data_IF_908919120271
#
_entry.id   IF_908919120271
#
_cell.length_a   1.000
_cell.length_b   1.000
_cell.length_c   1.000
_cell.angle_alpha   90.00
_cell.angle_beta   90.00
_cell.angle_gamma   90.00
#
_symmetry.space_group_name_H-M   'P 1'
#
loop_
_entity.id
_entity.type
_entity.pdbx_description
1 polymer ?
#
# COMPACT_ATOMS: atom_id res chain seq x y z
N UNK A 1 -78.90 18.73 13.78
CA UNK A 1 -77.45 17.64 14.32
C UNK A 1 -76.62 17.25 13.77
N UNK A 2 -75.57 17.65 13.91
CA UNK A 2 -74.21 17.07 13.61
C UNK A 2 -73.57 16.42 12.20
N UNK A 3 -73.16 16.85 11.16
CA UNK A 3 -72.53 16.31 10.06
C UNK A 3 -71.23 15.86 10.51
N UNK A 4 -70.50 14.17 10.56
CA UNK A 4 -69.60 13.73 11.14
C UNK A 4 -68.46 13.71 9.29
N UNK A 5 -67.84 14.60 8.80
CA UNK A 5 -66.45 14.03 8.32
C UNK A 5 -65.36 13.32 9.15
N UNK A 6 -65.34 12.32 8.49
CA UNK A 6 -64.43 11.73 8.51
C UNK A 6 -63.07 11.87 7.84
N UNK A 7 -61.93 12.41 8.38
CA UNK A 7 -60.37 12.72 7.64
C UNK A 7 -59.83 11.58 7.96
N UNK A 8 -59.54 10.51 6.69
CA UNK A 8 -58.28 10.00 6.22
C UNK A 8 -56.94 10.90 6.29
N UNK A 9 -56.12 10.79 7.14
CA UNK A 9 -54.40 11.15 6.93
C UNK A 9 -54.19 10.12 6.53
N UNK A 10 -53.67 10.24 5.29
CA UNK A 10 -52.65 9.45 4.77
C UNK A 10 -50.98 9.94 5.17
N UNK A 11 -50.40 9.12 5.81
CA UNK A 11 -49.06 8.99 6.35
C UNK A 11 -48.21 8.67 5.05
N UNK A 12 -47.72 9.78 4.42
CA UNK A 12 -46.35 9.46 3.62
C UNK A 12 -45.34 9.39 4.51
N UNK A 13 -44.86 7.79 4.66
CA UNK A 13 -43.28 7.98 4.84
C UNK A 13 -42.68 8.37 3.83
N UNK A 14 -41.66 8.90 3.84
CA UNK A 14 -41.06 9.39 3.71
C UNK A 14 -39.87 8.53 3.94
N UNK A 15 -39.02 7.54 3.07
CA UNK A 15 -37.80 6.54 2.85
C UNK A 15 -36.83 7.74 2.64
N UNK A 16 -35.98 7.76 3.42
CA UNK A 16 -34.73 8.80 3.19
C UNK A 16 -34.05 7.30 2.82
N UNK A 17 -33.78 7.31 2.03
CA UNK A 17 -32.18 6.72 1.10
C UNK A 17 -31.51 7.46 1.77
N UNK A 18 -30.75 6.80 2.54
CA UNK A 18 -29.41 6.71 2.94
C UNK A 18 -28.35 6.96 1.31
N UNK A 19 -28.73 8.20 0.80
CA UNK A 19 -27.58 8.04 -0.66
C UNK A 19 -26.37 8.37 -0.15
N UNK A 20 -25.15 7.41 -0.44
CA UNK A 20 -23.99 7.45 -0.17
C UNK A 20 -23.34 8.92 -0.28
N UNK A 21 -22.64 9.23 0.52
CA UNK A 21 -21.86 10.82 0.53
C UNK A 21 -21.37 10.78 -1.10
N UNK A 22 -21.61 11.99 -1.51
CA UNK A 22 -20.83 12.13 -3.21
C UNK A 22 -19.48 12.03 -2.57
N UNK A 23 -18.44 11.11 -4.08
CA UNK A 23 -17.11 10.94 -4.32
C UNK A 23 -16.67 12.65 -4.15
N UNK A 24 -15.27 13.19 -3.44
CA UNK A 24 -14.80 14.12 -3.74
C UNK A 24 -13.66 13.86 -4.76
N UNK A 25 -13.77 14.32 -5.74
CA UNK A 25 -13.13 14.60 -7.12
C UNK A 25 -11.50 15.30 -7.14
N UNK A 26 -11.45 16.26 -5.77
CA UNK A 26 -10.56 17.14 -6.18
C UNK A 26 -9.36 15.98 -5.21
N UNK A 27 -9.46 14.82 -4.28
CA UNK A 27 -8.73 14.16 -4.19
C UNK A 27 -7.85 13.28 -5.13
N UNK A 28 -6.18 12.81 -4.72
CA UNK A 28 -5.90 12.76 -5.85
C UNK A 28 -4.81 11.58 -5.10
N UNK A 29 -4.71 10.50 -5.61
CA UNK A 29 -3.69 9.65 -5.57
C UNK A 29 -2.07 10.09 -5.78
N UNK A 30 -0.87 9.83 -4.99
CA UNK A 30 0.03 10.38 -5.59
C UNK A 30 1.22 9.29 -5.97
N UNK A 31 1.74 9.18 -6.76
CA UNK A 31 2.52 7.67 -7.54
C UNK A 31 3.99 8.73 -7.33
N UNK A 32 4.48 7.80 -6.41
CA UNK A 32 6.19 8.21 -6.46
C UNK A 32 7.32 6.54 -7.11
N UNK A 33 7.06 7.24 -8.31
CA UNK A 33 7.86 6.03 -9.31
C UNK A 33 9.39 6.03 -9.38
N UNK A 34 9.76 6.56 -8.03
CA UNK A 34 11.63 6.97 -7.20
C UNK A 34 11.35 5.55 -6.60
N UNK A 35 10.58 4.93 -5.45
CA UNK A 35 10.50 5.02 -4.51
C UNK A 35 9.30 3.79 -4.57
N UNK A 36 8.41 3.54 -5.70
CA UNK A 36 7.28 2.47 -6.09
C UNK A 36 6.09 2.43 -5.09
N UNK A 37 5.82 3.82 -5.11
CA UNK A 37 4.71 3.95 -3.77
C UNK A 37 3.82 4.76 -4.82
N UNK A 38 2.27 4.21 -4.43
CA UNK A 38 1.03 4.95 -4.33
C UNK A 38 0.63 4.99 -2.96
N UNK A 39 0.56 6.72 -3.38
CA UNK A 39 0.04 7.30 -1.66
C UNK A 39 -1.77 7.68 -1.76
N UNK A 40 -2.37 7.01 -1.10
CA UNK A 40 -3.68 7.44 -1.19
C UNK A 40 -4.00 8.40 0.19
N UNK A 41 -5.15 9.18 0.42
CA UNK A 41 -5.59 10.18 1.33
C UNK A 41 -5.55 9.55 2.80
N UNK A 42 -6.06 8.38 2.80
CA UNK A 42 -6.15 7.55 3.94
C UNK A 42 -4.80 6.84 4.53
N UNK A 43 -3.69 7.06 3.79
CA UNK A 43 -2.19 6.77 3.74
C UNK A 43 -1.98 7.24 5.27
N UNK A 44 -2.41 8.78 5.28
CA UNK A 44 -2.13 9.53 6.33
C UNK A 44 -2.32 9.26 7.67
N UNK A 45 -3.29 8.13 7.87
CA UNK A 45 -3.88 7.83 8.94
C UNK A 45 -3.58 6.82 9.10
N UNK A 46 -2.67 5.43 8.64
CA UNK A 46 -2.38 4.17 8.37
C UNK A 46 -0.88 3.89 8.64
N UNK A 47 -0.95 2.38 8.97
CA UNK A 47 0.37 2.16 9.17
C UNK A 47 0.93 1.65 7.59
N UNK A 48 0.72 2.62 6.97
CA UNK A 48 1.14 2.52 5.37
C UNK A 48 2.75 2.15 4.97
N UNK A 49 2.72 1.24 4.20
CA UNK A 49 4.75 0.83 3.66
C UNK A 49 5.28 2.13 4.06
N UNK A 50 4.91 2.96 3.31
CA UNK A 50 5.76 4.33 3.88
C UNK A 50 6.27 4.49 5.08
N UNK A 51 5.05 4.09 6.21
CA UNK A 51 5.76 4.16 7.99
C UNK A 51 6.34 3.22 7.96
N UNK A 52 6.04 1.98 7.73
CA UNK A 52 6.64 0.94 8.12
C UNK A 52 7.69 0.73 7.35
N UNK A 53 8.11 1.18 6.36
CA UNK A 53 10.04 1.35 5.70
C UNK A 53 10.62 1.90 6.73
N UNK A 54 10.05 3.19 6.74
CA UNK A 54 10.45 4.41 7.85
C UNK A 54 11.52 3.51 9.22
N UNK A 55 9.99 3.19 9.91
CA UNK A 55 9.98 2.70 11.13
C UNK A 55 11.45 1.30 11.30
N UNK A 56 11.36 0.47 10.23
CA UNK A 56 12.11 -0.49 9.54
C UNK A 56 13.61 -0.26 9.66
N UNK A 57 13.81 0.86 8.96
CA UNK A 57 15.22 1.51 8.44
C UNK A 57 16.09 2.26 9.69
N UNK A 58 14.92 2.93 10.65
CA UNK A 58 15.37 3.08 12.15
C UNK A 58 15.58 1.74 12.71
N UNK A 59 15.15 0.68 13.19
CA UNK A 59 14.70 -0.06 14.16
C UNK A 59 16.39 -0.87 13.29
N UNK A 60 16.46 -1.31 11.84
CA UNK A 60 18.22 -1.52 11.59
C UNK A 60 19.30 -0.62 11.50
N UNK A 61 19.17 0.41 11.92
CA UNK A 61 20.10 1.44 12.16
C UNK A 61 20.79 1.42 13.67
N UNK A 62 19.82 1.04 14.53
CA UNK A 62 20.61 0.90 16.31
C UNK A 62 20.83 -0.93 16.02
N UNK A 63 20.16 -1.82 15.33
CA UNK A 63 20.94 -2.65 15.25
C UNK A 63 22.45 -2.90 14.57
N UNK A 64 22.57 -2.26 14.08
CA UNK A 64 23.66 -1.95 13.04
C UNK A 64 24.85 -1.74 14.51
N UNK A 65 24.58 -0.62 14.91
CA UNK A 65 25.43 0.51 16.37
C UNK A 65 25.71 -1.05 16.67
N UNK A 66 24.71 -1.76 17.47
CA UNK A 66 24.88 -2.48 18.29
C UNK A 66 25.91 -3.93 17.86
N UNK A 67 25.68 -4.17 16.47
CA UNK A 67 26.70 -5.07 15.81
C UNK A 67 27.84 -4.51 15.57
N UNK A 68 28.16 -3.68 15.65
CA UNK A 68 29.43 -2.94 15.26
C UNK A 68 30.32 -2.92 16.18
N UNK A 69 29.97 -2.43 17.72
CA UNK A 69 30.12 -2.64 19.15
C UNK A 69 30.71 -3.87 19.36
N UNK A 70 29.78 -5.12 18.85
CA UNK A 70 29.81 -6.06 19.08
C UNK A 70 30.90 -7.36 18.20
N UNK A 71 31.59 -6.15 17.48
CA UNK A 71 32.36 -6.83 15.94
C UNK A 71 32.20 -7.31 15.14
N UNK A 72 30.73 -7.03 14.79
CA UNK A 72 29.97 -7.32 13.83
C UNK A 72 30.18 -6.46 12.60
N UNK A 73 30.18 -6.52 11.33
CA UNK A 73 30.07 -6.02 10.35
C UNK A 73 28.44 -5.78 10.07
N UNK A 74 27.48 -5.21 9.34
CA UNK A 74 26.32 -5.45 9.13
C UNK A 74 25.74 -3.91 7.90
N UNK A 75 25.84 -4.40 7.25
CA UNK A 75 25.19 -3.59 5.86
C UNK A 75 23.63 -3.71 5.45
N UNK A 76 23.25 -2.44 5.50
CA UNK A 76 21.83 -1.87 5.51
C UNK A 76 21.66 -1.82 3.97
N UNK A 77 21.80 -2.64 2.69
CA UNK A 77 21.61 -2.33 1.27
C UNK A 77 20.54 -1.37 1.46
N UNK A 78 20.39 -0.48 0.33
CA UNK A 78 19.71 0.23 -0.07
C UNK A 78 18.58 -0.59 -0.99
N UNK A 79 17.35 -0.27 -0.67
CA UNK A 79 15.91 -0.94 -1.65
C UNK A 79 16.37 -2.59 -1.33
N UNK A 80 16.91 -2.98 0.07
CA UNK A 80 16.88 -4.50 0.30
C UNK A 80 15.37 -4.52 1.25
N UNK A 81 14.84 -3.76 1.95
CA UNK A 81 13.50 -3.74 2.43
C UNK A 81 12.61 -3.37 2.14
N UNK A 82 12.56 -2.54 0.63
CA UNK A 82 11.31 -1.48 0.53
C UNK A 82 10.12 -2.61 0.23
N UNK A 83 9.06 -2.34 0.94
CA UNK A 83 7.62 -3.09 0.19
C UNK A 83 7.28 -3.16 -1.16
N UNK A 84 7.16 -4.45 -1.48
CA UNK A 84 6.84 -4.83 -2.80
C UNK A 84 5.67 -4.36 -3.43
N UNK A 85 4.83 -4.28 -2.34
CA UNK A 85 3.66 -4.30 -2.76
C UNK A 85 2.48 -3.24 -3.08
N UNK A 86 3.40 -2.11 -3.95
CA UNK A 86 2.47 -0.76 -4.33
C UNK A 86 1.87 -1.87 -5.86
N UNK A 87 1.70 -3.00 -5.85
CA UNK A 87 0.74 -3.96 -6.56
C UNK A 87 -0.71 -3.65 -7.14
N UNK A 88 -1.16 -2.89 -5.92
CA UNK A 88 -2.83 -2.58 -5.75
C UNK A 88 -3.40 -2.29 -7.27
N UNK A 89 -2.52 -1.80 -8.27
CA UNK A 89 -3.54 -1.91 -9.57
C UNK A 89 -2.54 -2.49 -10.42
N UNK A 90 -1.88 -3.68 -10.06
CA UNK A 90 -0.83 -4.51 -11.39
C UNK A 90 0.46 -3.59 -11.35
N UNK A 91 0.98 -3.66 -12.06
CA UNK A 91 2.70 -3.22 -12.28
C UNK A 91 2.32 -2.52 -13.16
N UNK A 92 2.72 -0.78 -12.61
CA UNK A 92 2.83 0.65 -12.85
C UNK A 92 4.11 1.32 -13.17
N UNK A 93 4.88 0.63 -12.39
CA UNK A 93 6.31 1.32 -12.84
C UNK A 93 7.36 0.89 -13.53
N UNK A 94 7.53 1.25 -14.80
CA UNK A 94 8.60 0.84 -15.86
C UNK A 94 10.02 0.55 -15.29
N UNK A 95 10.34 1.96 -14.40
CA UNK A 95 11.62 1.27 -14.36
C UNK A 95 11.66 0.76 -12.72
N UNK A 96 10.51 0.33 -11.99
CA UNK A 96 10.52 -0.67 -11.01
C UNK A 96 10.65 -2.30 -11.66
N UNK A 97 9.53 -2.48 -12.31
CA UNK A 97 8.82 -3.61 -13.16
C UNK A 97 10.69 -4.00 -13.97
N UNK A 98 11.45 -3.57 -14.63
CA UNK A 98 12.49 -3.81 -15.00
C UNK A 98 13.81 -3.76 -14.25
N UNK A 99 14.20 -3.41 -13.06
CA UNK A 99 14.76 -3.47 -12.04
C UNK A 99 14.34 -4.49 -11.12
N UNK A 100 13.38 -5.25 -11.34
CA UNK A 100 12.55 -6.41 -10.32
C UNK A 100 13.43 -7.29 -9.70
N UNK A 101 14.60 -7.90 -10.77
CA UNK A 101 15.47 -9.05 -10.44
C UNK A 101 16.88 -7.84 -9.43
N UNK A 102 16.64 -7.15 -9.81
CA UNK A 102 17.71 -5.92 -8.37
C UNK A 102 17.38 -5.83 -7.29
N UNK A 103 16.22 -5.47 -7.45
CA UNK A 103 15.26 -5.63 -6.18
C UNK A 103 15.12 -6.76 -5.14
N UNK A 104 15.15 -8.39 -5.91
CA UNK A 104 15.17 -9.00 -5.28
C UNK A 104 16.22 -9.69 -5.09
N UNK A 105 17.59 -9.71 -6.16
CA UNK A 105 18.40 -10.08 -5.16
C UNK A 105 18.87 -9.33 -3.95
N UNK A 106 19.12 -7.59 -4.03
CA UNK A 106 19.19 -7.05 -2.87
C UNK A 106 18.54 -7.61 -1.57
N UNK A 107 17.53 -7.90 -1.73
CA UNK A 107 16.38 -8.37 -0.71
C UNK A 107 17.56 -9.42 0.06
N UNK A 108 17.73 -10.83 -0.92
CA UNK A 108 18.15 -11.99 -0.63
C UNK A 108 19.62 -11.48 -0.39
N UNK A 109 20.11 -11.12 -0.68
CA UNK A 109 21.68 -10.63 -0.03
C UNK A 109 21.27 -10.05 1.49
N UNK A 110 20.60 -8.73 1.13
CA UNK A 110 20.05 -8.22 2.68
C UNK A 110 19.98 -9.57 3.84
N UNK A 111 19.28 -10.62 3.19
CA UNK A 111 19.02 -11.49 4.59
C UNK A 111 20.19 -12.14 4.46
N UNK A 112 20.73 -12.36 3.67
CA UNK A 112 22.50 -12.89 4.25
C UNK A 112 22.95 -12.42 4.43
N UNK A 113 23.43 -11.10 4.70
CA UNK A 113 23.62 -10.55 5.85
C UNK A 113 23.46 -10.04 7.28
N UNK A 114 21.70 -10.25 7.12
CA UNK A 114 21.45 -10.82 8.33
C UNK A 114 21.47 -11.92 8.95
N UNK A 115 21.64 -12.99 8.52
CA UNK A 115 21.80 -14.45 8.68
C UNK A 115 23.33 -14.75 9.40
N UNK A 116 24.15 -13.89 8.68
CA UNK A 116 25.48 -14.16 9.22
C UNK A 116 25.38 -13.54 10.47
N UNK A 117 24.98 -13.02 10.88
CA UNK A 117 25.20 -12.42 12.34
C UNK A 117 24.60 -13.55 13.65
N UNK A 118 25.24 -14.09 14.36
CA UNK A 118 24.96 -15.22 15.40
C UNK A 118 23.65 -14.71 16.35
N UNK A 119 23.19 -15.63 16.23
CA UNK A 119 21.43 -15.32 17.20
C UNK A 119 21.71 -14.93 18.17
N UNK A 120 22.52 -15.18 19.14
CA UNK A 120 22.80 -14.65 20.64
C UNK A 120 23.53 -13.07 20.53
N UNK A 121 24.34 -12.74 19.60
CA UNK A 121 24.29 -11.34 19.35
C UNK A 121 23.18 -10.59 18.49
N UNK A 122 22.18 -11.28 17.96
CA UNK A 122 20.95 -10.76 17.53
C UNK A 122 19.98 -10.55 18.55
N UNK A 123 19.67 -11.64 19.81
CA UNK A 123 19.20 -11.40 20.85
C UNK A 123 19.62 -10.78 21.75
N UNK A 124 21.05 -10.47 21.99
CA UNK A 124 21.73 -9.64 23.15
C UNK A 124 21.46 -8.30 22.91
N UNK A 125 21.51 -7.85 21.24
CA UNK A 125 21.46 -6.67 20.86
C UNK A 125 20.12 -5.98 20.93
N UNK A 126 18.78 -6.50 20.52
CA UNK A 126 17.47 -6.66 20.47
C UNK A 126 17.30 -6.60 22.16
N UNK A 127 17.60 -7.37 22.97
CA UNK A 127 17.56 -7.02 24.79
C UNK A 127 18.07 -5.26 25.17
N UNK A 128 19.41 -5.49 24.48
CA UNK A 128 19.82 -4.22 24.86
C UNK A 128 19.17 -2.68 24.41
N UNK A 129 18.62 -2.74 23.35
CA UNK A 129 18.24 -1.82 22.81
C UNK A 129 16.29 -2.10 22.88
N UNK A 130 15.77 -2.88 23.85
CA UNK A 130 14.23 -3.05 24.03
C UNK A 130 13.48 -2.12 23.57
N UNK A 131 13.84 -1.19 24.47
CA UNK A 131 12.39 -0.03 24.79
C UNK A 131 12.57 0.84 23.12
N UNK A 132 13.94 1.12 22.81
CA UNK A 132 14.14 1.64 21.78
C UNK A 132 13.59 1.31 20.31
N UNK A 133 13.54 0.02 20.40
CA UNK A 133 12.75 -0.80 19.53
C UNK A 133 11.60 -0.88 19.43
N UNK A 134 10.98 -1.85 20.57
CA UNK A 134 9.44 -1.52 20.70
C UNK A 134 9.13 -0.19 20.66
N UNK A 135 9.49 1.27 20.79
CA UNK A 135 8.82 2.30 20.24
C UNK A 135 8.83 2.29 18.96
N UNK A 136 9.42 2.01 17.89
CA UNK A 136 9.46 1.76 16.59
C UNK A 136 8.35 0.78 16.00
N UNK A 137 8.66 -0.41 16.51
CA UNK A 137 7.18 -1.42 16.24
C UNK A 137 6.02 -1.13 16.08
N UNK A 138 5.40 -1.51 14.85
CA UNK A 138 3.92 -1.64 14.65
C UNK A 138 3.48 -3.12 15.14
N UNK A 139 2.96 -3.48 16.63
CA UNK A 139 2.62 -4.80 16.63
C UNK A 139 1.21 -5.32 16.53
N UNK A 140 0.55 -6.40 17.49
CA UNK A 140 -0.85 -7.10 16.96
C UNK A 140 -1.71 -6.27 17.64
N UNK A 141 -1.34 -5.37 18.48
CA UNK A 141 -2.26 -4.29 19.10
C UNK A 141 -2.42 -3.07 18.60
N UNK A 142 -1.13 -2.92 17.53
CA UNK A 142 -1.64 -2.10 16.66
C UNK A 142 -2.39 -2.23 15.35
N UNK A 143 -1.89 -3.60 15.12
CA UNK A 143 -3.14 -4.23 14.08
C UNK A 143 -4.76 -3.88 14.27
N UNK A 144 -5.09 -4.28 15.80
CA UNK A 144 -6.29 -4.39 16.24
C UNK A 144 -6.73 -2.73 16.18
N UNK A 145 -6.25 -2.06 16.52
CA UNK A 145 -6.11 -0.60 16.74
C UNK A 145 -6.39 0.12 15.20
N UNK A 146 -5.37 -0.22 14.26
CA UNK A 146 -5.90 0.29 12.50
C UNK A 146 -6.78 0.01 11.98
N UNK A 147 -7.61 -1.55 12.20
CA UNK A 147 -8.50 -1.83 11.79
C UNK A 147 -9.99 -1.64 11.04
N UNK A 148 -10.22 -0.11 11.68
CA UNK A 148 -11.17 1.02 11.41
C UNK A 148 -10.51 1.68 10.12
N UNK A 149 -8.98 1.96 10.24
CA UNK A 149 -8.23 2.39 8.54
C UNK A 149 -8.71 1.39 7.86
N UNK A 150 -8.36 0.41 7.89
CA UNK A 150 -8.42 -0.96 6.78
C UNK A 150 -10.03 -1.30 6.47
N UNK A 151 -11.17 -1.27 7.15
CA UNK A 151 -12.32 -1.03 6.84
C UNK A 151 -12.97 0.22 5.98
N UNK A 152 -12.44 1.19 6.21
CA UNK A 152 -12.27 2.30 5.41
C UNK A 152 -11.64 2.20 3.82
N UNK A 153 -10.35 1.93 3.97
CA UNK A 153 -9.79 1.56 2.72
C UNK A 153 -10.08 0.83 1.64
N UNK A 154 -10.70 -0.54 2.38
CA UNK A 154 -11.90 -1.62 1.65
C UNK A 154 -13.31 -1.12 1.21
N UNK A 155 -13.78 -0.03 2.13
CA UNK A 155 -15.05 0.33 1.47
C UNK A 155 -14.67 0.85 0.42
N UNK A 156 -13.64 2.16 0.56
CA UNK A 156 -13.67 2.96 -0.62
C UNK A 156 -13.00 2.50 -2.09
N UNK A 157 -12.00 1.19 -1.87
CA UNK A 157 -11.94 0.29 -2.78
C UNK A 157 -12.90 -0.41 -3.34
N UNK A 158 -13.71 -0.65 -2.79
CA UNK A 158 -15.07 -1.37 -3.28
C UNK A 158 -16.16 -0.52 -3.67
N UNK A 159 -15.95 0.30 -3.27
CA UNK A 159 -17.05 1.64 -4.45
C UNK A 159 -16.25 2.15 -5.47
N UNK A 160 -14.64 1.95 -5.16
CA UNK A 160 -14.36 2.64 -6.71
C UNK A 160 -14.03 1.55 -7.60
N UNK A 161 -14.41 0.16 -7.47
CA UNK A 161 -14.28 -1.10 -8.39
C UNK A 161 -15.70 -0.96 -9.13
N UNK A 162 -16.80 -0.25 -7.77
CA UNK A 162 -18.05 -0.51 -8.78
C UNK A 162 -18.39 0.67 -9.91
N UNK A 163 -17.49 1.34 -9.72
CA UNK A 163 -17.69 2.80 -10.54
C UNK A 163 -17.17 2.80 -12.12
N UNK A 164 -18.23 3.00 -12.75
CA UNK A 164 -17.79 2.25 -14.12
C UNK A 164 -16.77 3.27 -14.72
N UNK A 165 -16.10 4.33 -14.28
CA UNK A 165 -14.62 4.60 -14.55
C UNK A 165 -13.90 3.80 -14.27
N UNK A 166 -13.68 2.81 -13.09
CA UNK A 166 -13.07 1.92 -12.99
C UNK A 166 -12.84 0.57 -14.23
N UNK A 167 -13.96 0.21 -14.51
CA UNK A 167 -14.04 -0.72 -15.78
C UNK A 167 -13.69 -0.33 -17.00
N UNK A 168 -13.45 1.02 -17.44
CA UNK A 168 -13.08 1.94 -18.34
C UNK A 168 -11.32 1.68 -18.49
N UNK A 169 -10.97 2.53 -17.25
CA UNK A 169 -9.54 2.04 -17.04
C UNK A 169 -9.12 0.91 -17.29
N UNK A 170 -9.52 -0.45 -16.89
CA UNK A 170 -8.96 -1.40 -16.86
C UNK A 170 -9.41 -1.85 -18.32
N UNK A 171 -10.28 -2.03 -19.28
CA UNK A 171 -10.28 -2.29 -20.55
C UNK A 171 -9.39 -1.32 -21.39
N UNK A 172 -9.22 0.20 -20.98
CA UNK A 172 -8.19 0.81 -21.61
C UNK A 172 -6.87 -0.05 -21.59
N UNK A 173 -6.16 -0.25 -20.29
CA UNK A 173 -5.33 -1.52 -19.92
C UNK A 173 -4.90 -2.42 -20.82
N UNK A 174 -5.95 -3.12 -20.63
CA UNK A 174 -6.06 -4.64 -21.78
C UNK A 174 -6.09 -4.28 -23.31
N UNK A 175 -6.67 -2.99 -23.80
CA UNK A 175 -6.32 -2.66 -25.39
C UNK A 175 -5.04 -2.75 -25.55
N UNK A 176 -4.24 -2.00 -24.38
CA UNK A 176 -3.12 -1.57 -25.07
C UNK A 176 -2.03 -2.93 -24.55
N UNK A 177 -2.31 -4.02 -23.53
CA UNK A 177 -2.25 -5.42 -23.58
C UNK A 177 -2.04 -6.16 -24.94
N UNK A 178 -3.28 -6.23 -25.20
CA UNK A 178 -3.18 -6.59 -26.45
C UNK A 178 -2.55 -6.35 -27.86
N UNK A 179 -2.70 -4.67 -27.69
CA UNK A 179 -1.75 -3.98 -29.37
C UNK A 179 -0.12 -4.67 -28.81
N UNK A 180 0.06 -5.11 -27.74
CA UNK A 180 1.83 -5.56 -27.14
C UNK A 180 1.63 -7.18 -27.73
N UNK A 181 0.48 -7.51 -27.78
CA UNK A 181 0.99 -9.02 -28.31
C UNK A 181 0.17 -9.95 -27.04
N UNK A 182 0.07 -9.11 -25.97
CA UNK A 182 -0.59 -10.28 -25.02
C UNK A 182 -1.82 -10.77 -24.72
N UNK A 183 -2.49 -11.91 -23.67
CA UNK A 183 -3.64 -12.07 -23.60
C UNK A 183 -3.98 -11.29 -22.50
N UNK A 184 -4.75 -10.51 -22.13
CA UNK A 184 -4.92 -9.93 -20.83
C UNK A 184 -5.94 -11.03 -20.04
N UNK A 185 -6.04 -10.91 -18.73
CA UNK A 185 -6.86 -11.52 -18.52
C UNK A 185 -8.09 -10.34 -17.52
N UNK A 186 -9.56 -10.85 -17.47
CA UNK A 186 -10.35 -9.46 -17.81
C UNK A 186 -11.24 -9.92 -16.32
N UNK A 187 -10.95 -10.66 -15.20
CA UNK A 187 -11.70 -10.72 -14.58
C UNK A 187 -11.12 -9.62 -13.10
N UNK A 188 -11.88 -9.52 -12.26
CA UNK A 188 -11.93 -8.53 -11.54
C UNK A 188 -11.02 -8.24 -10.62
N UNK A 189 -10.02 -9.16 -10.13
CA UNK A 189 -8.73 -9.41 -9.53
C UNK A 189 -7.41 -9.83 -10.08
N UNK A 190 -7.28 -9.79 -12.00
CA UNK A 190 -6.43 -9.94 -12.35
C UNK A 190 -5.93 -8.53 -13.00
N UNK A 191 -4.28 -8.92 -12.13
CA UNK A 191 -3.69 -7.94 -12.18
C UNK A 191 -2.22 -7.80 -13.56
N UNK A 192 -2.40 -9.29 -14.21
CA UNK A 192 -1.71 -9.72 -14.86
C UNK A 192 -1.77 -10.14 -16.43
N UNK A 193 -1.46 -10.17 -17.61
CA UNK A 193 -1.42 -11.03 -18.63
C UNK A 193 -1.59 -12.63 -18.38
N UNK A 194 -1.87 -13.48 -19.08
CA UNK A 194 -1.94 -15.01 -19.25
C UNK A 194 -0.50 -15.39 -19.31
N UNK A 195 0.03 -14.53 -20.34
CA UNK A 195 1.51 -15.10 -20.31
C UNK A 195 2.75 -15.00 -18.63
N UNK A 196 2.22 -13.83 -18.33
CA UNK A 196 2.62 -13.77 -16.95
C UNK A 196 2.50 -14.76 -15.75
N UNK A 197 1.15 -14.60 -15.61
CA UNK A 197 0.29 -15.71 -14.83
C UNK A 197 0.75 -17.75 -15.33
N UNK A 198 1.01 -17.33 -15.66
CA UNK A 198 1.58 -19.45 -16.48
C UNK A 198 2.85 -19.40 -16.16
N UNK A 199 4.00 -18.45 -15.85
CA UNK A 199 5.31 -18.49 -15.36
C UNK A 199 5.50 -18.49 -13.74
N UNK A 200 6.14 -19.46 -13.67
CA UNK A 200 6.72 -19.82 -12.09
C UNK A 200 7.89 -18.19 -12.05
N UNK A 201 7.16 -17.52 -11.23
CA UNK A 201 8.47 -16.05 -10.88
C UNK A 201 9.34 -16.47 -10.29
N UNK A 202 9.35 -17.77 -9.27
CA UNK A 202 10.38 -17.89 -8.49
C UNK A 202 11.33 -18.94 -9.06
N UNK A 203 11.24 -19.39 -10.30
CA UNK A 203 11.99 -20.08 -10.88
C UNK A 203 13.30 -19.08 -12.13
N UNK A 204 13.89 -19.51 -11.66
CA UNK A 204 15.32 -17.94 -12.42
C UNK A 204 15.64 -18.51 -13.79
N UNK A 205 15.10 -19.66 -14.54
CA UNK A 205 14.78 -19.95 -15.63
C UNK A 205 14.11 -19.07 -16.99
N UNK A 206 12.90 -18.13 -15.87
CA UNK A 206 12.01 -17.50 -16.54
C UNK A 206 11.83 -16.23 -16.15
N UNK A 207 12.46 -16.26 -15.61
CA UNK A 207 12.85 -14.56 -14.55
C UNK A 207 12.98 -13.37 -15.55
N UNK A 208 14.11 -13.54 -16.90
CA UNK A 208 14.31 -12.94 -17.79
C UNK A 208 12.87 -12.20 -18.88
N UNK A 209 11.96 -13.22 -18.66
CA UNK A 209 10.84 -13.39 -19.05
C UNK A 209 9.98 -12.85 -18.84
N UNK A 210 9.82 -13.20 -17.14
CA UNK A 210 8.85 -12.22 -16.01
C UNK A 210 9.26 -10.67 -16.22
N UNK A 211 9.95 -10.57 -16.09
CA UNK A 211 10.49 -9.49 -16.16
C UNK A 211 10.39 -8.43 -17.57
N UNK A 212 10.45 -9.25 -18.32
CA UNK A 212 10.08 -8.50 -19.68
C UNK A 212 8.66 -8.55 -19.66
N UNK A 213 7.92 -9.51 -19.17
CA UNK A 213 6.03 -9.16 -19.44
C UNK A 213 5.73 -7.86 -18.23
N UNK A 214 6.11 -8.24 -17.26
CA UNK A 214 5.88 -6.61 -16.15
C UNK A 214 6.56 -5.93 -16.86
N UNK A 215 7.76 -5.62 -17.33
CA UNK A 215 7.43 -4.46 -18.07
C UNK A 215 6.84 -3.77 -18.96
N UNK A 216 6.30 -4.73 -20.15
CA UNK A 216 5.41 -4.43 -21.33
C UNK A 216 4.12 -3.73 -20.51
N UNK A 217 3.34 -5.08 -19.31
CA UNK A 217 2.31 -4.50 -18.56
C UNK A 217 2.52 -2.76 -17.82
N UNK A 218 3.38 -2.63 -17.03
CA UNK A 218 3.44 -1.31 -16.74
C UNK A 218 3.83 -0.54 -17.79
N UNK A 219 4.58 -0.42 -18.68
CA UNK A 219 4.33 0.00 -20.43
C UNK A 219 2.90 0.47 -20.38
N UNK A 220 1.84 -0.52 -20.63
CA UNK A 220 0.74 -0.44 -20.71
C UNK A 220 0.40 0.40 -19.80
N UNK A 221 0.23 0.04 -18.74
CA UNK A 221 -0.67 0.70 -17.18
C UNK A 221 0.22 2.28 -17.14
N UNK A 222 1.05 2.68 -17.72
CA UNK A 222 1.59 3.93 -17.87
C UNK A 222 1.20 5.16 -18.96
N UNK A 223 0.98 4.22 -20.15
CA UNK A 223 0.70 4.64 -21.16
C UNK A 223 -1.29 5.63 -20.90
N UNK A 224 -1.65 4.09 -20.39
CA UNK A 224 -3.29 4.53 -19.93
C UNK A 224 -3.56 5.17 -18.85
N UNK A 225 -2.25 5.57 -18.45
CA UNK A 225 -2.49 6.00 -16.51
C UNK A 225 -3.28 5.18 -15.71
N UNK A 226 -3.19 4.05 -16.15
CA UNK A 226 -4.26 2.89 -15.25
C UNK A 226 -3.79 3.57 -13.20
N UNK A 227 -2.84 3.08 -13.21
CA UNK A 227 -2.37 3.53 -11.79
C UNK A 227 -3.03 4.68 -11.21
N UNK A 228 -2.90 5.17 -11.96
CA UNK A 228 -3.09 7.23 -11.64
C UNK A 228 -4.52 6.95 -11.58
N UNK A 229 -5.18 6.45 -12.44
CA UNK A 229 -6.85 6.52 -12.69
C UNK A 229 -7.65 6.08 -11.62
N UNK A 230 -7.15 4.52 -11.50
CA UNK A 230 -8.11 4.02 -10.26
C UNK A 230 -7.29 4.30 -8.83
N UNK A 231 -6.48 5.18 -8.04
CA UNK A 231 -5.67 5.54 -7.52
C UNK A 231 -6.60 6.97 -7.45
N UNK A 232 -6.88 7.90 -8.38
CA UNK A 232 -7.65 8.97 -8.45
C UNK A 232 -9.18 8.54 -7.76
N UNK A 233 -10.00 7.41 -8.25
CA UNK A 233 -11.21 7.04 -8.10
C UNK A 233 -11.01 6.83 -7.22
N UNK A 234 -10.08 5.91 -6.45
CA UNK A 234 -9.91 5.64 -4.97
C UNK A 234 -10.20 6.58 -4.06
N UNK A 235 -9.45 7.16 -4.09
CA UNK A 235 -9.16 8.60 -2.98
C UNK A 235 -10.16 9.44 -3.15
N UNK A 236 -10.84 9.79 -4.14
CA UNK A 236 -12.64 10.26 -4.45
C UNK A 236 -13.42 9.72 -3.11
N UNK A 237 -13.25 8.66 -3.35
CA UNK A 237 -14.15 7.39 -2.24
C UNK A 237 -13.78 7.72 -0.73
N UNK A 238 -12.41 7.59 -0.51
CA UNK A 238 -11.69 8.04 0.74
C UNK A 238 -12.53 8.96 1.18
N UNK A 239 -11.94 10.29 0.86
CA UNK A 239 -12.65 11.86 0.95
C UNK A 239 -13.61 11.82 2.01
N UNK A 240 -15.06 11.30 1.51
CA UNK A 240 -16.17 11.40 2.28
C UNK A 240 -16.01 10.34 3.96
N UNK A 241 -15.27 9.34 3.57
CA UNK A 241 -14.96 8.30 4.38
C UNK A 241 -14.27 8.64 6.01
N UNK A 242 -12.96 9.95 5.21
CA UNK A 242 -12.14 10.38 6.47
C UNK A 242 -12.86 11.49 6.93
N UNK A 243 -13.73 11.84 6.33
CA UNK A 243 -14.40 13.19 6.71
C UNK A 243 -15.21 12.73 8.16
N UNK A 244 -16.02 11.84 7.70
CA UNK A 244 -17.20 10.79 8.73
C UNK A 244 -16.47 10.63 9.90
N UNK A 245 -14.65 10.19 9.65
CA UNK A 245 -14.50 9.60 10.38
C UNK A 245 -13.66 10.45 11.17
N UNK A 246 -13.24 11.54 10.89
CA UNK A 246 -11.84 12.50 11.07
C UNK A 246 -11.28 12.52 12.67
N UNK A 247 -12.48 11.87 13.93
CA UNK A 247 -11.88 12.21 15.10
C UNK A 247 -10.73 11.27 15.65
N UNK A 248 -11.78 10.05 15.07
CA UNK A 248 -11.22 8.60 15.04
C UNK A 248 -9.58 8.59 14.60
N UNK A 249 -9.94 8.85 13.32
CA UNK A 249 -8.64 9.00 12.32
C UNK A 249 -7.32 10.13 12.74
N UNK A 250 -7.75 11.58 13.31
CA UNK A 250 -6.84 11.82 13.49
C UNK A 250 -6.05 11.38 15.02
N UNK A 251 -6.65 10.63 15.79
CA UNK A 251 -6.09 9.57 17.52
C UNK A 251 -4.98 8.62 16.60
N UNK A 252 -5.55 7.69 15.22
CA UNK A 252 -4.39 7.25 14.98
C UNK A 252 -3.67 7.50 14.11
N UNK A 253 -3.48 9.41 13.63
CA UNK A 253 -2.48 9.55 12.86
C UNK A 253 -1.29 10.07 13.49
N UNK A 254 -1.70 10.79 15.71
CA UNK A 254 -0.83 11.60 16.31
C UNK A 254 -0.07 10.11 16.62
N UNK A 255 -0.98 8.84 16.82
CA UNK A 255 0.20 7.85 17.45
C UNK A 255 0.97 7.20 16.43
N UNK A 256 0.67 7.72 15.15
CA UNK A 256 2.02 6.83 14.18
C UNK A 256 2.58 7.89 13.74
N UNK A 257 2.15 9.17 14.17
CA UNK A 257 3.29 10.63 13.65
C UNK A 257 4.37 10.28 14.77
N UNK A 258 3.93 10.18 15.98
CA UNK A 258 4.94 9.49 16.94
C UNK A 258 6.22 8.90 16.63
N UNK A 259 5.55 7.63 16.48
CA UNK A 259 6.55 6.50 15.52
C UNK A 259 7.21 7.27 14.84
N UNK A 260 6.96 7.63 13.75
CA UNK A 260 7.67 8.54 12.93
C UNK A 260 8.43 8.89 13.07
N UNK A 261 8.15 10.16 14.05
CA UNK A 261 9.05 10.79 13.97
C UNK A 261 10.15 10.54 15.24
N UNK A 262 9.90 9.67 15.82
CA UNK A 262 11.10 8.58 16.85
C UNK A 262 11.96 8.33 15.57
N UNK A 263 11.43 7.13 14.76
CA UNK A 263 11.97 6.88 13.75
C UNK A 263 13.89 7.98 12.75
N UNK A 264 12.73 9.19 12.69
CA UNK A 264 12.98 9.97 11.71
C UNK A 264 14.60 10.40 12.55
N UNK A 265 14.44 10.65 13.92
CA UNK A 265 14.97 11.16 14.96
C UNK A 265 16.33 10.05 14.75
N UNK A 266 16.38 8.43 15.09
CA UNK A 266 17.64 7.66 15.20
C UNK A 266 17.84 7.76 13.70
N UNK A 267 17.07 8.08 12.34
CA UNK A 267 17.86 8.22 11.18
C UNK A 267 19.02 8.91 10.97
N UNK A 268 18.33 10.12 11.42
CA UNK A 268 19.54 11.30 11.36
C UNK A 268 20.60 11.37 12.38
N UNK A 269 20.48 10.73 13.55
CA UNK A 269 21.31 10.11 14.73
C UNK A 269 22.47 9.11 14.48
N UNK A 270 21.86 8.39 13.84
CA UNK A 270 22.83 6.98 13.15
C UNK A 270 23.48 6.76 11.75
N UNK A 271 23.10 8.20 11.07
CA UNK A 271 23.94 8.01 9.88
C UNK A 271 25.49 7.29 9.82
#
# INVERSE_FOLDING_TARGET
MKKSSALLACFALAVSSCAAAPKDTSLKAQLDFENNYITLPLDEYDMSDQALDITYRAYLLILKECYAKKGYDFEILENGFVSGDASQYGSWNVKHAANHFTSSKVREEQSRIYDSIPEDVKASCREEHREELNALKFDEADEEKYRPVRRISGEAYQRAQGDPEWKKARSDWWDCQREEGLTPRTGDGEWTSKETANLNADDPKVLEEVIRLATIEAQCSEKVRLAQRLGDLEASYQGPLIEKNQALLNDLKAYRDAKIAKAREIIATHQ
#
